data_IF_890724514798
#
_entry.id   IF_890724514798
#
_cell.length_a   1.000
_cell.length_b   1.000
_cell.length_c   1.000
_cell.angle_alpha   90.00
_cell.angle_beta   90.00
_cell.angle_gamma   90.00
#
_symmetry.space_group_name_H-M   'P 1'
#
loop_
_entity.id
_entity.type
_entity.pdbx_description
1 polymer ?
#
# COMPACT_ATOMS: atom_id res chain seq x y z
N UNK A 1 -31.03 7.81 -27.63
CA UNK A 1 -29.39 7.70 -28.61
C UNK A 1 -28.72 9.04 -28.54
N UNK A 2 -29.59 10.26 -28.69
CA UNK A 2 -29.06 11.37 -28.57
C UNK A 2 -28.68 11.61 -27.12
N UNK A 3 -30.09 11.42 -26.00
CA UNK A 3 -29.68 11.48 -25.03
C UNK A 3 -28.90 10.81 -24.03
N UNK A 4 -28.03 9.72 -24.15
CA UNK A 4 -27.00 8.88 -23.68
C UNK A 4 -25.50 9.03 -24.42
N UNK A 5 -25.55 10.11 -25.56
CA UNK A 5 -24.77 10.71 -25.62
C UNK A 5 -24.34 11.80 -25.18
N UNK A 6 -25.50 12.50 -25.04
CA UNK A 6 -25.01 14.45 -24.50
C UNK A 6 -24.98 13.82 -23.17
N UNK A 7 -25.43 12.69 -22.39
CA UNK A 7 -24.50 12.24 -21.22
C UNK A 7 -23.26 12.07 -20.89
N UNK A 8 -22.71 11.34 -22.11
CA UNK A 8 -20.99 10.59 -22.00
C UNK A 8 -20.61 12.13 -22.31
N UNK A 9 -21.46 13.43 -23.04
CA UNK A 9 -20.57 14.11 -23.60
C UNK A 9 -20.14 15.25 -22.36
N UNK A 10 -21.14 15.08 -21.65
CA UNK A 10 -21.39 15.41 -20.10
C UNK A 10 -20.20 15.12 -18.93
N UNK A 11 -20.31 14.01 -19.20
CA UNK A 11 -19.45 13.21 -18.68
C UNK A 11 -18.14 13.62 -18.19
N UNK A 12 -17.98 13.81 -19.52
CA UNK A 12 -15.96 13.91 -20.33
C UNK A 12 -15.94 15.51 -20.77
N UNK A 13 -16.46 16.68 -20.74
CA UNK A 13 -16.56 17.44 -20.99
C UNK A 13 -15.37 18.11 -19.83
N UNK A 14 -14.82 19.09 -20.36
CA UNK A 14 -14.52 20.13 -19.87
C UNK A 14 -13.89 19.53 -17.97
N UNK A 15 -12.74 18.24 -18.00
CA UNK A 15 -12.31 17.76 -17.15
C UNK A 15 -10.56 18.27 -18.00
N UNK A 16 -9.77 18.30 -16.43
CA UNK A 16 -8.57 19.11 -16.74
C UNK A 16 -7.49 18.06 -16.82
N UNK A 17 -7.88 16.89 -16.55
CA UNK A 17 -7.01 15.71 -16.56
C UNK A 17 -7.48 14.25 -16.89
N UNK A 18 -7.30 13.33 -17.49
CA UNK A 18 -7.59 11.45 -18.01
C UNK A 18 -6.80 10.98 -17.35
N UNK A 19 -6.94 10.42 -16.25
CA UNK A 19 -6.52 9.07 -15.56
C UNK A 19 -6.75 7.66 -16.14
N UNK A 20 -5.68 7.00 -17.12
CA UNK A 20 -5.66 5.59 -17.40
C UNK A 20 -5.05 5.00 -16.08
N UNK A 21 -5.98 3.93 -15.44
CA UNK A 21 -5.21 2.85 -15.02
C UNK A 21 -5.00 1.36 -15.36
N UNK A 22 -3.47 1.71 -15.63
CA UNK A 22 -3.00 0.21 -15.74
C UNK A 22 -3.40 -0.14 -17.45
N UNK A 23 -3.53 1.08 -18.33
CA UNK A 23 -4.61 0.80 -19.55
C UNK A 23 -3.21 -0.36 -20.45
N UNK A 24 -3.84 -1.05 -21.15
CA UNK A 24 -3.21 -1.95 -22.42
C UNK A 24 -2.77 -0.96 -23.46
N UNK A 25 -1.58 -1.00 -24.30
CA UNK A 25 -1.23 -0.41 -25.25
C UNK A 25 -2.00 0.07 -26.15
N UNK A 26 -2.81 -0.87 -27.01
CA UNK A 26 -3.81 -0.51 -27.86
C UNK A 26 -4.95 0.89 -27.60
N UNK A 27 -5.37 0.60 -26.34
CA UNK A 27 -6.46 1.80 -25.24
C UNK A 27 -5.66 3.07 -25.41
N UNK A 28 -4.51 3.28 -24.55
CA UNK A 28 -3.04 4.30 -24.80
C UNK A 28 -2.91 4.84 -26.40
N UNK A 29 -3.17 4.16 -27.01
CA UNK A 29 -2.85 5.21 -28.44
C UNK A 29 -4.16 5.52 -29.14
N UNK A 30 -5.50 4.96 -28.62
CA UNK A 30 -6.82 5.93 -28.66
C UNK A 30 -6.81 7.19 -28.13
N UNK A 31 -5.86 7.91 -27.37
CA UNK A 31 -5.38 8.97 -26.70
C UNK A 31 -5.07 9.77 -27.12
N UNK A 32 -3.63 9.28 -28.55
CA UNK A 32 -2.29 9.91 -28.84
C UNK A 32 -3.01 11.44 -29.76
N UNK A 33 -4.32 11.79 -30.01
CA UNK A 33 -4.70 13.05 -30.56
C UNK A 33 -5.86 13.69 -30.04
N UNK A 34 -5.57 14.07 -28.31
CA UNK A 34 -6.94 13.73 -27.33
C UNK A 34 -5.87 15.28 -26.77
N UNK A 35 -6.58 16.29 -26.82
CA UNK A 35 -6.27 17.30 -26.27
C UNK A 35 -5.84 17.53 -24.89
N UNK A 36 -6.41 16.79 -23.64
CA UNK A 36 -6.53 16.48 -22.61
C UNK A 36 -5.32 16.13 -21.86
N UNK A 37 -4.47 16.49 -20.55
CA UNK A 37 -3.69 15.71 -20.17
C UNK A 37 -4.01 14.44 -19.74
N UNK A 38 -3.11 13.35 -20.39
CA UNK A 38 -3.04 12.14 -20.21
C UNK A 38 -2.05 11.39 -19.08
N UNK A 39 -3.12 10.64 -17.73
CA UNK A 39 -2.13 10.65 -17.22
C UNK A 39 -1.93 9.20 -16.60
N UNK A 40 -0.96 8.36 -16.86
CA UNK A 40 -0.88 6.57 -16.84
C UNK A 40 -0.57 6.95 -15.30
N UNK A 41 -1.41 5.96 -14.73
CA UNK A 41 -1.13 5.02 -13.82
C UNK A 41 -1.52 3.73 -13.12
N UNK A 42 -0.41 3.01 -12.78
CA UNK A 42 0.20 1.75 -12.79
C UNK A 42 0.96 1.02 -12.43
N UNK A 43 0.94 -0.27 -11.88
CA UNK A 43 2.58 -0.81 -11.24
C UNK A 43 3.91 -0.28 -11.75
N UNK A 44 3.80 -0.64 -13.28
CA UNK A 44 4.74 0.02 -13.94
C UNK A 44 4.68 0.57 -14.89
N UNK A 45 6.05 1.38 -15.40
CA UNK A 45 5.74 2.34 -16.62
C UNK A 45 5.99 1.56 -17.84
N UNK A 46 5.14 0.88 -18.23
CA UNK A 46 5.68 -0.05 -19.83
C UNK A 46 5.48 0.57 -21.05
N UNK A 47 4.62 1.86 -21.06
CA UNK A 47 4.54 2.58 -22.14
C UNK A 47 5.00 3.58 -22.33
N UNK A 48 6.45 3.43 -21.40
CA UNK A 48 7.19 4.88 -21.28
C UNK A 48 5.97 6.09 -21.29
N UNK A 49 4.87 6.46 -20.77
CA UNK A 49 3.93 7.30 -20.54
C UNK A 49 4.80 8.46 -19.20
N UNK A 50 3.97 9.86 -20.15
CA UNK A 50 4.65 11.03 -19.33
C UNK A 50 3.77 11.69 -19.50
N UNK A 51 2.86 12.13 -18.54
CA UNK A 51 3.07 11.74 -16.89
C UNK A 51 2.76 10.10 -16.52
N UNK A 52 3.49 9.70 -15.47
CA UNK A 52 3.21 8.50 -15.15
C UNK A 52 3.05 8.30 -13.46
N UNK A 53 2.10 7.54 -12.41
CA UNK A 53 2.50 7.56 -11.36
C UNK A 53 1.86 6.48 -10.75
N UNK A 54 3.12 5.65 -10.33
CA UNK A 54 3.08 4.27 -9.80
C UNK A 54 1.97 3.92 -8.83
N UNK A 55 1.50 2.73 -8.69
CA UNK A 55 0.44 1.93 -8.10
C UNK A 55 1.45 0.94 -7.46
N UNK A 56 1.78 0.97 -6.17
CA UNK A 56 2.88 0.08 -5.72
C UNK A 56 2.50 -1.72 -5.19
N UNK A 57 0.72 -0.98 -4.77
CA UNK A 57 -0.28 -2.27 -4.43
C UNK A 57 -1.33 -2.40 -5.60
N UNK A 58 -1.76 -3.74 -5.49
CA UNK A 58 -3.40 -3.85 -6.24
C UNK A 58 -4.20 -3.46 -5.08
N UNK A 59 -4.72 -2.47 -4.88
CA UNK A 59 -6.00 -2.22 -4.62
C UNK A 59 -7.36 -2.77 -5.00
N UNK A 60 -7.80 -3.46 -4.10
CA UNK A 60 -9.54 -4.44 -4.34
C UNK A 60 -10.43 -3.08 -4.48
N UNK A 61 -10.09 -2.16 -3.70
CA UNK A 61 -11.12 -1.02 -3.90
C UNK A 61 -10.86 -0.43 -4.72
N UNK A 62 -12.04 0.21 -5.35
CA UNK A 62 -12.00 1.07 -7.02
C UNK A 62 -11.75 2.59 -6.49
N UNK A 63 -12.21 2.93 -4.98
CA UNK A 63 -12.14 4.14 -4.58
C UNK A 63 -10.85 4.32 -3.44
N UNK A 64 -9.77 3.72 -3.03
CA UNK A 64 -8.57 3.35 -2.53
C UNK A 64 -7.55 3.70 -3.82
N UNK A 65 -8.02 2.59 -5.31
CA UNK A 65 -7.07 2.69 -6.26
C UNK A 65 -7.46 4.26 -6.79
N UNK A 66 -8.34 4.64 -7.28
CA UNK A 66 -8.69 6.02 -7.56
C UNK A 66 -7.67 6.82 -6.68
N UNK A 67 -7.72 7.40 -5.61
CA UNK A 67 -7.52 7.84 -4.66
C UNK A 67 -6.06 8.14 -4.62
N UNK A 68 -5.64 6.69 -4.63
CA UNK A 68 -3.75 6.27 -4.46
C UNK A 68 -3.35 7.63 -5.77
N UNK A 69 -3.81 7.17 -7.08
CA UNK A 69 -3.38 7.79 -8.28
C UNK A 69 -3.68 9.22 -8.28
N UNK A 70 -4.80 9.94 -7.82
CA UNK A 70 -4.61 11.41 -7.41
C UNK A 70 -4.01 11.85 -6.60
N UNK A 71 -3.69 11.50 -5.52
CA UNK A 71 -2.92 11.74 -4.62
C UNK A 71 -1.79 11.96 -4.78
N UNK A 72 -1.06 10.55 -5.62
CA UNK A 72 0.32 10.91 -6.33
C UNK A 72 0.43 11.57 -7.48
N UNK A 73 -0.44 12.07 -8.02
CA UNK A 73 -0.82 13.41 -9.20
C UNK A 73 -0.62 14.81 -9.03
N UNK A 74 -1.37 15.25 -7.87
CA UNK A 74 -1.32 16.10 -6.88
C UNK A 74 0.18 16.62 -6.49
N UNK A 75 0.78 15.44 -5.49
CA UNK A 75 2.04 15.20 -5.14
C UNK A 75 3.32 15.65 -6.44
N UNK A 76 3.28 15.33 -7.11
CA UNK A 76 3.64 15.22 -8.26
C UNK A 76 3.32 16.31 -9.30
N UNK A 77 2.23 17.20 -8.76
CA UNK A 77 2.07 18.50 -9.58
C UNK A 77 1.97 18.68 -10.80
N UNK A 78 1.39 17.30 -11.18
CA UNK A 78 0.51 17.33 -12.85
C UNK A 78 -1.33 17.37 -12.47
N UNK A 79 -1.65 17.74 -11.35
CA UNK A 79 -2.96 18.13 -11.29
C UNK A 79 -2.76 18.99 -10.00
N UNK A 80 -3.65 20.08 -10.13
CA UNK A 80 -4.09 20.95 -8.64
C UNK A 80 -5.43 20.37 -7.84
N UNK A 81 -5.52 20.95 -6.61
CA UNK A 81 -7.02 21.25 -5.89
C UNK A 81 -7.82 21.95 -6.43
N UNK A 82 -8.78 20.79 -6.67
CA UNK A 82 -10.04 21.30 -7.35
C UNK A 82 -10.54 21.24 -8.93
N UNK A 83 -9.41 20.80 -9.62
CA UNK A 83 -9.21 20.22 -10.84
C UNK A 83 -10.30 18.65 -10.82
N UNK A 84 -11.17 18.87 -11.89
CA UNK A 84 -12.00 17.91 -12.45
C UNK A 84 -11.19 16.47 -13.28
N UNK A 85 -11.02 15.69 -12.72
CA UNK A 85 -10.33 14.36 -13.48
C UNK A 85 -11.19 13.26 -14.15
N UNK A 86 -10.96 12.63 -15.05
CA UNK A 86 -11.50 11.44 -15.40
C UNK A 86 -11.22 10.34 -15.09
N UNK A 87 -10.99 9.51 -14.77
CA UNK A 87 -10.49 8.16 -14.18
C UNK A 87 -11.31 7.08 -15.07
N UNK A 88 -10.48 6.36 -15.94
CA UNK A 88 -10.72 5.21 -16.79
C UNK A 88 -9.85 3.97 -16.03
N UNK A 89 -10.62 3.13 -15.84
CA UNK A 89 -10.31 1.69 -15.09
C UNK A 89 -11.10 0.77 -15.33
N UNK A 90 -10.79 -0.17 -15.24
CA UNK A 90 -10.92 -2.14 -15.26
C UNK A 90 -11.39 -2.31 -14.11
N UNK A 91 -13.22 -2.69 -14.10
CA UNK A 91 -13.66 -3.32 -12.60
C UNK A 91 -14.01 -4.76 -12.71
N UNK A 92 -14.22 -4.98 -14.10
CA UNK A 92 -14.67 -6.56 -14.41
C UNK A 92 -13.40 -6.87 -15.31
N UNK A 93 -12.85 -7.94 -15.34
CA UNK A 93 -12.08 -8.68 -15.93
C UNK A 93 -12.43 -8.37 -17.43
N UNK A 94 -11.15 -8.14 -18.38
CA UNK A 94 -10.78 -7.65 -19.94
C UNK A 94 -12.23 -6.40 -20.35
N UNK A 95 -12.46 -5.60 -19.44
CA UNK A 95 -13.13 -4.22 -19.75
C UNK A 95 -13.17 -3.12 -19.35
N UNK A 96 -12.23 -2.27 -20.03
CA UNK A 96 -11.83 -0.45 -19.67
C UNK A 96 -13.22 -0.29 -19.91
N UNK A 97 -13.80 -0.48 -18.88
CA UNK A 97 -15.36 0.33 -19.63
C UNK A 97 -15.70 1.07 -18.41
N UNK A 98 -14.95 1.47 -17.60
CA UNK A 98 -15.33 2.52 -16.09
C UNK A 98 -14.90 3.44 -16.36
N UNK A 99 -15.76 4.51 -16.21
CA UNK A 99 -15.51 6.13 -16.61
C UNK A 99 -15.84 6.51 -15.10
N UNK A 100 -14.94 7.09 -14.10
CA UNK A 100 -14.93 7.87 -13.00
C UNK A 100 -14.70 9.42 -12.71
N UNK A 101 -15.86 10.79 -13.28
CA UNK A 101 -14.93 11.71 -12.96
C UNK A 101 -15.66 11.89 -11.93
N UNK A 102 -14.43 12.96 -11.08
CA UNK A 102 -14.10 13.20 -9.49
C UNK A 102 -13.60 14.93 -9.41
N UNK A 103 -13.57 15.16 -8.62
CA UNK A 103 -12.68 16.26 -8.25
C UNK A 103 -11.66 15.74 -7.08
N UNK A 104 -10.54 16.70 -7.78
CA UNK A 104 -9.15 16.13 -7.31
C UNK A 104 -9.27 16.26 -5.32
N UNK A 105 -10.05 16.90 -4.86
CA UNK A 105 -10.23 17.26 -3.13
C UNK A 105 -11.76 16.24 -2.85
N UNK A 106 -12.41 15.51 -3.54
CA UNK A 106 -13.19 14.87 -3.02
C UNK A 106 -12.96 13.63 -2.16
N UNK A 107 -11.79 13.78 -2.54
CA UNK A 107 -11.23 12.51 -1.27
C UNK A 107 -10.29 13.08 -0.11
N UNK A 108 -10.88 12.24 1.32
CA UNK A 108 -10.09 12.90 2.02
C UNK A 108 -8.36 11.93 2.16
N UNK A 109 -7.47 12.51 2.70
CA UNK A 109 -6.03 11.92 2.42
C UNK A 109 -6.60 10.84 3.46
N UNK A 110 -5.47 9.21 2.71
CA UNK A 110 -5.92 8.27 3.53
C UNK A 110 -4.89 8.07 4.07
N UNK A 111 -3.57 8.54 3.64
CA UNK A 111 -2.60 8.00 4.22
C UNK A 111 -1.75 6.94 3.97
N UNK A 112 -2.74 6.30 2.87
CA UNK A 112 -1.69 5.18 1.73
C UNK A 112 -0.52 5.79 1.00
N UNK A 113 -0.77 6.35 0.44
CA UNK A 113 0.18 7.22 -0.51
C UNK A 113 1.49 7.93 0.56
N UNK A 114 1.22 8.43 1.67
CA UNK A 114 2.35 9.27 2.80
C UNK A 114 2.91 7.57 2.99
N UNK A 115 2.57 6.80 3.36
CA UNK A 115 2.83 5.26 3.46
C UNK A 115 4.04 4.80 2.82
N UNK A 116 3.45 4.85 1.28
CA UNK A 116 4.60 4.27 0.55
C UNK A 116 5.44 5.37 -0.08
N UNK A 117 5.31 6.33 -0.18
CA UNK A 117 6.15 7.38 -1.16
C UNK A 117 7.22 8.46 -0.31
N UNK A 118 6.44 8.31 1.32
CA UNK A 118 7.00 9.36 2.54
C UNK A 118 7.18 8.35 3.82
N UNK A 119 7.89 7.55 3.32
CA UNK A 119 8.29 6.88 4.43
C UNK A 119 10.14 6.50 4.12
N UNK A 120 10.52 6.06 5.11
CA UNK A 120 12.33 5.61 5.09
C UNK A 120 12.41 4.67 4.37
N UNK A 121 11.31 3.69 4.35
CA UNK A 121 11.82 2.54 3.21
C UNK A 121 11.35 2.31 1.79
N UNK A 122 12.31 2.03 1.04
CA UNK A 122 11.86 1.70 -0.77
C UNK A 122 10.23 1.37 -0.87
N UNK A 123 9.75 1.82 -1.62
CA UNK A 123 8.15 1.28 -1.71
C UNK A 123 8.04 -0.09 -2.06
N UNK A 124 9.15 -0.50 -3.04
CA UNK A 124 8.90 -1.76 -3.62
C UNK A 124 9.30 -2.62 -1.61
N UNK A 125 9.96 -2.47 -0.92
CA UNK A 125 9.87 -3.31 0.16
C UNK A 125 9.00 -2.90 0.97
N UNK A 126 8.02 -1.79 0.82
CA UNK A 126 6.81 -2.35 1.80
C UNK A 126 5.69 -3.04 1.01
N UNK A 127 5.77 -2.79 -0.14
CA UNK A 127 5.18 -3.94 -1.23
C UNK A 127 5.59 -5.27 -1.02
N UNK A 128 6.67 -5.50 -0.84
CA UNK A 128 7.25 -7.15 -0.96
C UNK A 128 6.86 -7.43 0.59
N UNK A 129 6.64 -7.25 1.77
CA UNK A 129 6.67 -7.42 3.02
C UNK A 129 4.94 -7.17 3.00
N UNK A 130 4.25 -6.37 2.08
CA UNK A 130 2.36 -6.66 1.89
C UNK A 130 2.57 -8.42 1.34
N UNK A 131 2.84 -8.53 0.05
CA UNK A 131 3.04 -9.95 -0.26
C UNK A 131 3.13 -10.81 0.76
N UNK A 132 4.34 -10.35 1.34
CA UNK A 132 4.60 -12.06 2.50
C UNK A 132 2.90 -12.02 3.36
N UNK A 133 2.68 -10.51 3.81
CA UNK A 133 1.57 -10.98 4.49
C UNK A 133 0.35 -11.46 4.18
N UNK A 134 0.50 -11.10 2.96
CA UNK A 134 -1.07 -11.68 2.33
C UNK A 134 -0.64 -13.02 1.93
N UNK A 135 0.54 -13.47 1.62
CA UNK A 135 0.54 -14.86 1.64
C UNK A 135 0.30 -15.62 2.36
N UNK A 136 0.71 -14.83 3.45
CA UNK A 136 0.58 -15.70 5.32
C UNK A 136 -0.45 -15.93 5.73
N UNK A 137 -1.82 -14.49 5.16
CA UNK A 137 -3.10 -14.47 5.59
C UNK A 137 -3.42 -15.56 4.34
N UNK A 138 -3.47 -16.11 3.86
CA UNK A 138 -4.08 -17.03 2.70
C UNK A 138 -4.04 -18.44 3.35
N UNK A 139 -2.73 -18.90 3.68
CA UNK A 139 -1.90 -20.05 4.00
C UNK A 139 -1.74 -20.31 4.82
N UNK A 140 -2.09 -19.67 5.84
CA UNK A 140 -1.51 -19.79 7.02
C UNK A 140 -0.03 -20.59 7.07
N UNK A 141 0.13 -20.91 8.61
CA UNK A 141 1.29 -22.15 8.66
C UNK A 141 0.76 -23.14 8.98
N UNK A 142 1.37 -24.31 7.72
CA UNK A 142 0.72 -25.72 8.11
C UNK A 142 -0.50 -25.85 8.34
N UNK A 143 -1.26 -25.09 7.90
CA UNK A 143 -2.62 -24.72 7.11
C UNK A 143 -3.42 -23.97 9.03
N UNK A 144 -2.72 -23.42 9.93
CA UNK A 144 -3.01 -22.71 10.45
C UNK A 144 -3.31 -21.00 10.77
N UNK A 145 -4.34 -20.71 11.05
CA UNK A 145 -3.78 -19.06 11.32
C UNK A 145 -2.89 -18.65 11.52
N UNK A 146 -1.98 -17.23 11.15
CA UNK A 146 -0.87 -16.99 12.08
C UNK A 146 -1.30 -15.31 11.93
N UNK A 147 -0.49 -14.88 13.24
CA UNK A 147 -0.39 -13.61 13.51
C UNK A 147 1.00 -12.82 13.32
N UNK A 148 1.32 -11.81 12.58
CA UNK A 148 2.68 -11.56 12.65
C UNK A 148 2.62 -9.95 12.87
N UNK A 149 3.69 -9.50 12.88
CA UNK A 149 3.88 -8.09 12.97
C UNK A 149 5.22 -8.03 12.21
N UNK A 150 5.41 -6.87 11.36
CA UNK A 150 6.29 -6.21 10.40
C UNK A 150 6.81 -4.92 10.30
N UNK A 151 7.69 -4.66 10.82
CA UNK A 151 8.22 -3.04 11.23
C UNK A 151 9.27 -2.80 9.77
N UNK A 152 9.36 -1.85 8.67
CA UNK A 152 9.54 -1.91 7.86
C UNK A 152 10.11 -0.22 7.87
N UNK A 153 11.63 -0.07 7.68
CA UNK A 153 12.54 1.13 7.63
C UNK A 153 12.40 1.46 9.38
N UNK A 154 13.43 2.60 9.13
CA UNK A 154 13.54 3.04 10.58
C UNK A 154 14.11 2.22 11.35
N UNK A 155 15.12 1.18 11.03
CA UNK A 155 15.52 -0.12 11.74
C UNK A 155 16.29 0.00 13.33
N UNK A 156 17.17 1.12 13.12
CA UNK A 156 18.00 1.82 13.95
C UNK A 156 17.28 1.96 15.14
N UNK A 157 15.89 2.90 14.85
CA UNK A 157 15.21 3.63 15.87
C UNK A 157 14.09 2.27 16.46
N UNK A 158 13.93 1.79 15.63
CA UNK A 158 13.12 0.63 16.30
C UNK A 158 13.84 0.22 16.75
N UNK A 159 14.79 -0.58 16.87
CA UNK A 159 15.49 -1.71 17.56
C UNK A 159 15.95 -0.84 18.52
N UNK A 160 16.67 0.28 18.98
CA UNK A 160 16.35 1.19 20.38
C UNK A 160 15.39 1.11 21.00
N UNK A 161 14.42 1.12 20.28
CA UNK A 161 12.18 1.26 21.33
C UNK A 161 12.24 -0.17 21.24
N UNK A 162 12.62 -1.27 21.58
CA UNK A 162 12.77 -2.59 21.78
C UNK A 162 13.69 -3.46 22.19
N UNK A 163 12.90 -4.99 22.83
CA UNK A 163 13.87 -5.69 23.19
C UNK A 163 14.17 -7.01 22.74
N UNK A 164 15.12 -7.59 22.93
CA UNK A 164 15.06 -9.12 22.33
C UNK A 164 14.09 -10.23 22.98
N UNK A 165 12.96 -10.92 22.57
CA UNK A 165 12.35 -12.46 23.17
C UNK A 165 13.08 -13.23 23.11
N UNK A 166 14.05 -13.38 21.86
CA UNK A 166 14.50 -14.68 21.51
C UNK A 166 15.80 -14.48 21.22
N UNK A 167 16.32 -15.39 20.72
CA UNK A 167 17.95 -15.28 19.85
C UNK A 167 17.34 -14.74 18.08
N UNK A 168 17.96 -13.84 17.82
CA UNK A 168 17.53 -13.35 16.50
C UNK A 168 18.04 -14.34 15.13
N UNK A 169 17.60 -14.59 14.52
CA UNK A 169 18.11 -15.92 13.88
C UNK A 169 18.89 -15.03 12.14
N UNK A 170 18.22 -13.99 12.36
CA UNK A 170 18.91 -12.56 11.01
C UNK A 170 20.07 -12.26 11.60
N UNK A 171 20.86 -12.16 12.71
CA UNK A 171 21.91 -11.55 12.96
C UNK A 171 23.18 -11.91 11.95
N UNK A 172 23.50 -12.39 11.45
CA UNK A 172 24.30 -12.78 10.84
C UNK A 172 23.88 -12.95 9.20
N UNK A 173 22.63 -12.45 8.92
CA UNK A 173 21.99 -13.06 7.64
C UNK A 173 21.94 -11.86 7.02
N UNK A 174 22.26 -12.14 5.40
CA UNK A 174 21.86 -10.64 4.32
C UNK A 174 20.56 -10.90 3.40
N UNK A 175 19.92 -11.35 3.51
CA UNK A 175 18.98 -11.79 3.27
C UNK A 175 17.77 -9.88 3.58
N UNK A 176 16.45 -10.44 2.08
CA UNK A 176 16.40 -9.24 1.77
C UNK A 176 15.03 -9.94 1.70
N UNK A 177 13.66 -9.04 2.06
CA UNK A 177 11.93 -9.24 1.51
C UNK A 177 12.25 -9.22 0.03
N UNK A 178 11.31 -10.11 -0.30
CA UNK A 178 11.22 -9.92 -2.19
C UNK A 178 12.29 -11.07 -2.92
N UNK A 179 13.14 -11.51 -2.13
CA UNK A 179 13.59 -13.38 -2.26
C UNK A 179 13.12 -14.04 -2.13
N UNK A 180 11.98 -15.37 -2.64
CA UNK A 180 11.31 -16.11 -2.29
C UNK A 180 11.78 -17.07 -1.64
N UNK A 181 13.05 -17.28 -1.03
CA UNK A 181 13.67 -18.19 -0.12
C UNK A 181 13.18 -17.35 0.95
N UNK A 182 13.23 -15.82 1.60
CA UNK A 182 12.71 -15.35 2.66
C UNK A 182 11.36 -15.60 2.90
N UNK A 183 10.38 -15.39 1.93
CA UNK A 183 9.27 -15.67 2.24
C UNK A 183 8.99 -17.47 2.73
N UNK A 184 10.15 -17.82 2.49
CA UNK A 184 9.43 -19.28 3.62
C UNK A 184 10.22 -18.96 5.12
N UNK A 185 11.17 -18.61 5.15
CA UNK A 185 11.80 -18.57 6.35
C UNK A 185 11.05 -17.44 6.88
N UNK A 186 10.54 -16.57 6.75
CA UNK A 186 9.39 -15.41 7.66
C UNK A 186 8.36 -16.01 7.74
N UNK A 187 7.57 -17.71 7.14
CA UNK A 187 6.79 -18.49 7.41
C UNK A 187 7.08 -19.37 8.71
N UNK A 188 8.17 -19.86 8.60
CA UNK A 188 9.17 -20.64 9.90
C UNK A 188 8.84 -20.08 10.97
N UNK A 189 9.61 -18.59 10.94
CA UNK A 189 9.29 -17.51 12.06
C UNK A 189 8.22 -17.25 12.54
N UNK A 190 7.20 -16.79 11.80
CA UNK A 190 6.17 -16.12 12.21
C UNK A 190 5.13 -16.57 13.30
N UNK A 191 5.53 -18.00 14.16
CA UNK A 191 4.62 -18.58 14.63
C UNK A 191 5.00 -17.79 16.39
N UNK A 192 6.18 -17.23 16.31
CA UNK A 192 6.96 -16.61 17.78
C UNK A 192 6.49 -15.24 17.66
N UNK A 193 6.49 -14.92 19.12
CA UNK A 193 5.55 -13.81 19.73
C UNK A 193 7.29 -12.14 19.25
N UNK A 194 7.00 -11.11 19.11
CA UNK A 194 7.36 -10.17 18.54
C UNK A 194 7.02 -9.81 17.15
N UNK A 195 8.26 -8.27 16.94
CA UNK A 195 8.12 -8.37 15.56
C UNK A 195 9.24 -8.32 14.85
N UNK A 196 9.22 -8.43 13.64
CA UNK A 196 9.84 -8.81 12.11
C UNK A 196 10.65 -7.01 12.32
N UNK A 197 11.80 -7.01 12.43
CA UNK A 197 12.04 -5.31 11.81
C UNK A 197 13.73 -5.52 10.32
N UNK A 198 12.89 -5.00 9.65
CA UNK A 198 13.20 -4.80 8.46
C UNK A 198 13.77 -3.15 8.14
N UNK A 199 14.91 -3.21 7.36
CA UNK A 199 16.14 -1.73 7.13
C UNK A 199 15.20 -0.99 6.40
N UNK A 200 15.18 -0.05 5.84
CA UNK A 200 15.51 0.85 4.66
C UNK A 200 15.05 -0.02 3.26
N UNK A 201 16.13 -0.56 2.82
CA UNK A 201 16.67 -1.12 1.82
C UNK A 201 16.23 -2.68 1.91
N UNK A 202 15.23 -3.08 2.45
CA UNK A 202 14.30 -4.92 3.26
C UNK A 202 15.42 -5.28 3.30
N UNK A 203 16.57 -5.52 4.25
CA UNK A 203 17.32 -6.32 5.38
C UNK A 203 16.32 -6.47 6.21
N UNK A 204 16.25 -8.21 6.55
CA UNK A 204 15.30 -8.59 7.65
C UNK A 204 16.73 -8.05 8.61
N UNK A 205 16.49 -7.14 9.70
CA UNK A 205 17.51 -6.79 10.59
C UNK A 205 17.32 -8.02 11.78
N UNK A 206 15.90 -8.19 12.31
CA UNK A 206 15.45 -8.88 13.64
C UNK A 206 14.38 -9.59 13.18
N UNK A 207 13.80 -10.55 14.41
CA UNK A 207 13.00 -11.22 14.65
C UNK A 207 12.42 -11.27 15.89
N UNK A 208 11.23 -11.59 16.50
CA UNK A 208 11.23 -11.67 17.62
C UNK A 208 11.95 -10.34 18.95
N UNK A 209 11.26 -8.99 18.03
CA UNK A 209 11.55 -7.99 19.30
C UNK A 209 9.77 -7.59 19.54
N UNK A 210 10.08 -7.52 21.05
CA UNK A 210 8.93 -6.95 21.84
C UNK A 210 9.36 -5.31 21.70
N UNK A 211 8.39 -5.00 21.04
CA UNK A 211 8.05 -3.36 21.04
C UNK A 211 7.67 -2.44 21.99
N UNK A 212 8.60 -1.66 22.62
CA UNK A 212 8.51 -0.62 24.07
C UNK A 212 7.96 0.44 23.46
N UNK A 213 7.20 0.93 22.52
CA UNK A 213 6.91 2.01 22.04
C UNK A 213 5.66 2.98 23.05
N UNK A 214 5.86 3.99 23.70
CA UNK A 214 5.21 4.78 24.33
C UNK A 214 3.42 4.46 23.66
N UNK A 215 2.24 4.88 24.62
CA UNK A 215 1.19 4.08 23.85
C UNK A 215 0.49 6.04 23.64
N UNK A 216 0.95 6.48 24.05
CA UNK A 216 0.56 8.13 24.23
C UNK A 216 -0.07 8.82 22.73
N UNK A 217 -1.08 9.15 22.06
CA UNK A 217 -2.25 9.58 21.06
C UNK A 217 -1.25 8.59 20.03
N UNK A 218 -1.35 7.39 20.20
CA UNK A 218 -2.05 6.11 18.84
C UNK A 218 -3.58 6.34 19.26
N UNK A 219 -4.03 6.68 17.77
CA UNK A 219 -5.49 6.34 17.68
C UNK A 219 -5.51 5.25 16.87
N UNK A 220 -6.23 3.89 17.45
CA UNK A 220 -6.45 3.44 16.55
C UNK A 220 -7.87 2.19 17.15
N UNK A 221 -8.84 1.97 15.47
CA UNK A 221 -9.58 1.30 16.69
C UNK A 221 -9.93 0.45 17.68
N UNK A 222 -11.28 0.44 18.05
CA UNK A 222 -11.22 -0.44 19.44
C UNK A 222 -11.42 -2.07 18.83
N UNK A 223 -11.23 -2.52 19.63
CA UNK A 223 -10.60 -4.33 19.32
C UNK A 223 -9.84 -4.79 18.32
N UNK A 224 -8.80 -3.73 18.43
CA UNK A 224 -7.73 -4.42 17.82
C UNK A 224 -6.70 -5.05 19.32
N UNK A 225 -5.74 -5.88 19.03
CA UNK A 225 -5.08 -6.72 19.58
C UNK A 225 -3.48 -5.70 19.77
N UNK A 226 -3.04 -6.63 21.25
CA UNK A 226 -2.16 -6.35 21.36
C UNK A 226 -0.29 -5.94 20.05
N UNK A 227 -0.71 -6.77 18.69
CA UNK A 227 0.23 -6.51 17.68
C UNK A 227 -0.07 -5.55 16.96
N UNK A 228 -1.60 -4.77 16.29
CA UNK A 228 -1.86 -3.77 16.38
C UNK A 228 -1.53 -2.24 17.22
N UNK A 229 -2.09 -2.33 18.71
CA UNK A 229 -1.04 -1.71 19.64
C UNK A 229 0.13 -1.05 19.18
N UNK A 230 1.04 -2.47 19.04
CA UNK A 230 2.63 -2.56 19.08
C UNK A 230 2.62 -1.26 17.60
N UNK A 231 1.79 -1.67 16.74
CA UNK A 231 1.85 -1.22 15.74
C UNK A 231 1.65 0.59 15.18
N UNK A 232 0.81 0.83 15.85
CA UNK A 232 0.23 2.53 15.82
C UNK A 232 1.31 3.07 16.97
N UNK A 233 1.79 2.52 18.02
CA UNK A 233 2.86 2.97 18.89
C UNK A 233 4.48 3.09 18.07
N UNK A 234 4.50 1.96 17.54
CA UNK A 234 6.18 1.87 17.10
C UNK A 234 6.00 3.42 16.10
N UNK A 235 4.89 2.90 14.92
CA UNK A 235 5.21 3.93 13.80
C UNK A 235 4.69 5.51 13.99
N UNK A 236 4.24 5.89 15.56
CA UNK A 236 4.02 7.21 15.97
C UNK A 236 5.44 7.73 16.37
N UNK A 237 6.14 6.50 17.24
CA UNK A 237 7.46 7.30 17.73
C UNK A 237 8.74 6.92 16.48
N UNK A 238 8.34 6.17 15.23
CA UNK A 238 9.34 6.19 14.54
C UNK A 238 9.18 6.50 12.57
N UNK A 239 9.76 6.99 11.69
CA UNK A 239 9.18 6.27 10.50
C UNK A 239 9.07 5.92 9.68
N UNK A 240 8.99 4.73 10.91
CA UNK A 240 8.98 3.26 9.94
C UNK A 240 7.25 3.10 9.92
N UNK A 241 6.70 2.06 8.68
CA UNK A 241 5.55 1.66 8.38
C UNK A 241 5.92 0.54 9.04
N UNK A 242 4.63 -0.26 10.21
CA UNK A 242 3.96 -0.72 10.51
C UNK A 242 2.90 -2.34 9.81
N UNK A 243 3.20 -3.40 9.31
CA UNK A 243 2.21 -4.04 8.44
C UNK A 243 1.98 -5.50 9.66
N UNK A 244 0.80 -5.77 10.33
CA UNK A 244 0.25 -6.40 11.45
C UNK A 244 -1.01 -7.70 10.07
N UNK A 245 -0.46 -8.94 10.41
CA UNK A 245 -1.41 -9.71 9.82
C UNK A 245 -2.11 -10.09 11.08
N UNK A 246 -3.28 -10.06 11.53
CA UNK A 246 -3.96 -10.22 12.68
C UNK A 246 -4.50 -12.31 12.15
N UNK A 247 -4.00 -12.49 13.74
CA UNK A 247 -4.83 -14.05 13.84
C UNK A 247 -6.07 -14.30 13.89
N UNK A 248 -6.74 -13.08 14.56
CA UNK A 248 -8.03 -13.21 15.04
C UNK A 248 -9.11 -13.50 13.45
N UNK A 249 -9.12 -12.50 12.62
CA UNK A 249 -9.74 -12.10 11.54
C UNK A 249 -9.05 -12.57 10.25
N UNK A 250 -7.19 -12.57 10.22
CA UNK A 250 -7.03 -12.99 9.05
C UNK A 250 -6.43 -11.69 8.03
N UNK A 251 -7.32 -10.58 8.35
CA UNK A 251 -6.66 -9.24 7.48
C UNK A 251 -5.31 -8.72 7.43
N UNK A 252 -4.83 -8.27 6.83
CA UNK A 252 -3.65 -7.86 6.89
C UNK A 252 -4.15 -6.00 6.93
N UNK A 253 -3.45 -5.42 8.12
CA UNK A 253 -3.23 -3.60 8.33
C UNK A 253 -2.18 -3.44 8.38
N UNK A 254 -1.83 -2.03 7.77
CA UNK A 254 -0.50 -1.35 7.73
C UNK A 254 -1.05 0.37 8.62
N UNK A 255 -0.30 0.48 9.70
CA UNK A 255 -0.04 1.64 9.75
C UNK A 255 1.20 2.54 9.63
N UNK A 256 0.76 3.97 10.13
CA UNK A 256 2.06 4.95 9.84
C UNK A 256 1.46 5.77 10.65
N UNK A 257 2.52 6.80 11.65
CA UNK A 257 1.98 8.03 12.36
C UNK A 257 1.60 7.72 13.32
N UNK A 258 1.03 6.30 13.83
CA UNK A 258 0.18 6.38 15.13
C UNK A 258 -1.29 5.87 14.58
N UNK A 259 -1.34 5.78 13.51
CA UNK A 259 -3.13 5.40 12.65
C UNK A 259 -3.04 4.15 11.75
N UNK A 260 -4.02 3.88 11.82
CA UNK A 260 -4.41 2.27 11.10
C UNK A 260 -4.85 3.30 9.17
N UNK A 261 -3.92 3.05 8.59
CA UNK A 261 -3.64 3.98 7.14
C UNK A 261 -4.70 2.58 5.90
N UNK A 262 -3.73 1.29 6.23
CA UNK A 262 -4.80 0.82 5.13
C UNK A 262 -5.25 -0.97 5.57
N UNK A 263 -6.13 -1.85 5.22
CA UNK A 263 -6.60 -2.66 5.85
C UNK A 263 -6.86 -3.36 4.61
N UNK A 264 -6.27 -4.91 3.85
CA UNK A 264 -6.83 -5.87 3.04
C UNK A 264 -6.77 -7.31 3.17
N UNK A 265 -7.97 -7.79 3.11
CA UNK A 265 -8.61 -9.13 2.96
C UNK A 265 -8.03 -9.99 2.09
N UNK A 266 -6.69 -10.26 2.45
CA UNK A 266 -5.74 -11.60 1.66
C UNK A 266 -6.75 -12.29 0.95
N UNK A 267 -7.90 -12.41 1.07
CA UNK A 267 -9.33 -14.00 0.52
C UNK A 267 -9.61 -13.30 -1.05
N UNK A 268 -9.58 -11.98 -0.60
CA UNK A 268 -10.03 -10.91 -1.51
C UNK A 268 -8.64 -10.18 -2.78
N UNK A 269 -7.65 -10.08 -2.33
CA UNK A 269 -6.05 -9.54 -3.11
C UNK A 269 -5.73 -11.30 -4.02
#
# INVERSE_FOLDING_TARGET
MNELRDLLGDLVADVDAVFLFSPNASFFEEFDDVDEEIVVVGPENTLDAEPFVELPIDFTDLEGRLRFGIEGALEQGIVDEGDEVLCVTEVLDGAENTLVRVQTNDFSPSGVYDMFVNSRADASVVRDVFEVAIELGKKGQKGKPVGALFVVGDAGKVMNKSRPLSYNPFEKSHVHVGDPIVNVMLKEFSRLDGAFVISDAGKIVSAYRYLEPSAEGVDIPKGLGARHMAAGAVTRDTMATAIVLSESDGLVRAFKGGELVLEIDPEEY
#
